data_IF_655826014504
#
_entry.id   IF_655826014504
#
_cell.length_a   1.000
_cell.length_b   1.000
_cell.length_c   1.000
_cell.angle_alpha   90.00
_cell.angle_beta   90.00
_cell.angle_gamma   90.00
#
_symmetry.space_group_name_H-M   'P 1'
#
loop_
_entity.id
_entity.type
_entity.pdbx_description
1 polymer ?
#
# COMPACT_ATOMS: atom_id res chain seq x y z
N UNK A 1 1.22 19.26 58.72
CA UNK A 1 0.10 19.74 57.85
C UNK A 1 0.65 19.97 56.08
N UNK A 2 1.45 21.12 56.83
CA UNK A 2 1.78 21.95 55.35
C UNK A 2 2.83 20.68 54.32
N UNK A 3 3.27 20.10 55.11
CA UNK A 3 4.93 19.14 54.46
C UNK A 3 3.84 17.98 53.09
N UNK A 4 2.92 17.48 54.47
CA UNK A 4 1.97 16.25 53.95
C UNK A 4 0.94 16.80 52.49
N UNK A 5 0.45 18.37 52.45
CA UNK A 5 -0.55 18.86 51.35
C UNK A 5 0.41 18.80 50.71
N UNK A 6 2.12 18.87 50.85
CA UNK A 6 2.88 19.35 49.43
C UNK A 6 3.26 18.10 48.80
N UNK A 7 3.47 16.86 49.27
CA UNK A 7 4.04 15.75 49.04
C UNK A 7 3.07 15.27 48.16
N UNK A 8 1.32 15.38 48.70
CA UNK A 8 0.10 15.04 47.76
C UNK A 8 0.00 15.66 46.36
N UNK A 9 0.20 17.16 46.80
CA UNK A 9 -0.12 17.63 45.57
C UNK A 9 1.40 17.67 44.59
N UNK A 10 2.45 17.24 44.65
CA UNK A 10 3.76 16.70 43.77
C UNK A 10 3.14 15.56 43.59
N UNK A 11 2.69 14.62 43.98
CA UNK A 11 2.27 13.22 43.65
C UNK A 11 1.56 13.48 42.76
N UNK A 12 0.32 14.28 43.12
CA UNK A 12 -1.10 14.56 41.82
C UNK A 12 -0.44 15.01 40.46
N UNK A 13 0.11 16.01 40.78
CA UNK A 13 1.44 16.75 39.31
C UNK A 13 1.64 15.86 39.06
N UNK A 14 2.73 15.38 39.30
CA UNK A 14 3.16 14.11 38.41
C UNK A 14 2.71 12.95 38.10
N UNK A 15 1.65 12.62 38.77
CA UNK A 15 0.80 11.50 38.07
C UNK A 15 -0.35 12.01 36.43
N UNK A 16 -0.56 13.63 37.16
CA UNK A 16 -1.29 14.32 35.78
C UNK A 16 -0.37 14.00 34.91
N UNK A 17 0.85 14.75 34.98
CA UNK A 17 1.96 14.81 33.93
C UNK A 17 2.68 13.64 33.29
N UNK A 18 2.34 12.49 33.88
CA UNK A 18 2.43 11.16 33.02
C UNK A 18 1.71 10.32 32.82
N UNK A 19 0.15 11.12 32.91
CA UNK A 19 -0.63 10.28 32.37
C UNK A 19 -1.23 11.40 30.99
N UNK A 20 -0.80 12.94 30.65
CA UNK A 20 -0.41 13.72 29.78
C UNK A 20 0.37 12.70 28.93
N UNK A 21 1.35 12.78 29.22
CA UNK A 21 2.45 12.31 28.31
C UNK A 21 1.98 11.06 27.51
N UNK A 22 1.71 10.12 28.57
CA UNK A 22 0.95 8.45 28.04
C UNK A 22 0.24 8.70 26.95
N UNK A 23 -0.69 9.39 27.20
CA UNK A 23 -2.24 9.97 26.67
C UNK A 23 -1.68 10.37 25.23
N UNK A 24 -0.84 11.67 25.07
CA UNK A 24 -0.48 12.11 23.70
C UNK A 24 0.59 10.98 23.17
N UNK A 25 1.27 10.40 23.82
CA UNK A 25 1.82 9.40 23.36
C UNK A 25 1.17 8.10 22.24
N UNK A 26 -0.10 7.76 23.35
CA UNK A 26 -0.87 7.03 22.69
C UNK A 26 -1.66 7.56 21.85
N UNK A 27 -1.90 8.69 21.61
CA UNK A 27 -2.75 9.45 20.46
C UNK A 27 -1.90 9.66 19.46
N UNK A 28 -0.85 10.38 19.40
CA UNK A 28 0.32 10.43 18.58
C UNK A 28 1.38 9.19 18.08
N UNK A 29 0.94 7.87 18.57
CA UNK A 29 1.40 6.80 18.25
C UNK A 29 1.43 6.91 16.31
N UNK A 30 1.84 6.36 15.79
CA UNK A 30 1.81 6.37 14.32
C UNK A 30 0.47 5.18 14.08
N UNK A 31 -0.73 5.14 13.95
CA UNK A 31 -1.98 4.10 13.66
C UNK A 31 -1.06 3.48 12.32
N UNK A 32 -0.95 2.14 12.48
CA UNK A 32 -0.42 1.39 11.55
C UNK A 32 -1.36 1.83 10.29
N UNK A 33 -0.32 2.27 9.15
CA UNK A 33 -0.88 2.37 8.02
C UNK A 33 -2.52 1.93 7.67
N UNK A 34 -3.64 2.45 7.32
CA UNK A 34 -4.83 2.06 6.97
C UNK A 34 -4.50 1.47 6.13
N UNK A 35 -4.43 0.30 6.37
CA UNK A 35 -4.06 -0.85 5.24
C UNK A 35 -4.93 -0.64 3.84
N UNK A 36 -4.23 0.08 3.18
CA UNK A 36 -4.79 0.99 2.13
C UNK A 36 -5.11 -0.35 0.88
N UNK A 37 -6.42 -0.53 0.73
CA UNK A 37 -6.74 -2.19 -0.11
C UNK A 37 -7.01 -1.49 -1.60
N UNK A 38 -6.65 -1.94 -2.61
CA UNK A 38 -7.67 -1.80 -3.85
C UNK A 38 -8.62 -2.94 -3.86
N UNK A 39 -8.90 -2.59 -5.00
CA UNK A 39 -10.69 -3.75 -5.45
C UNK A 39 -9.92 -4.50 -6.37
N UNK A 40 -9.96 -5.65 -7.29
CA UNK A 40 -10.20 -6.84 -8.27
C UNK A 40 -11.25 -7.07 -8.58
N UNK A 41 -12.07 -7.02 -9.67
CA UNK A 41 -13.22 -7.38 -10.20
C UNK A 41 -13.45 -8.14 -11.44
N UNK A 42 -13.88 -9.67 -11.66
CA UNK A 42 -13.83 -10.51 -12.97
C UNK A 42 -14.68 -11.26 -12.68
N UNK A 43 -15.67 -11.16 -13.70
CA UNK A 43 -16.68 -12.32 -13.53
C UNK A 43 -17.57 -12.54 -12.46
N UNK A 44 -18.07 -11.91 -11.65
CA UNK A 44 -18.83 -11.91 -10.59
C UNK A 44 -17.98 -12.41 -9.29
N UNK A 45 -16.85 -11.93 -9.48
CA UNK A 45 -15.82 -12.33 -8.49
C UNK A 45 -14.95 -11.02 -8.06
N UNK A 46 -15.50 -10.25 -6.58
CA UNK A 46 -14.81 -9.34 -6.24
C UNK A 46 -13.60 -9.61 -4.90
N UNK A 47 -12.46 -8.97 -5.24
CA UNK A 47 -11.25 -9.39 -4.38
C UNK A 47 -10.87 -7.81 -3.46
N UNK A 48 -10.88 -7.46 -2.07
CA UNK A 48 -10.23 -6.68 -2.00
C UNK A 48 -8.68 -7.40 -1.06
N UNK A 49 -8.09 -6.62 -1.56
CA UNK A 49 -6.53 -6.99 -1.06
C UNK A 49 -5.51 -5.27 -0.38
N UNK A 50 -4.81 -5.82 0.51
CA UNK A 50 -3.92 -5.11 1.23
C UNK A 50 -2.72 -5.03 0.44
N UNK A 51 -1.62 -4.22 1.18
CA UNK A 51 0.05 -3.97 0.29
C UNK A 51 0.34 -5.76 0.73
N UNK A 52 0.65 -6.41 -0.60
CA UNK A 52 2.17 -7.34 -0.20
C UNK A 52 3.09 -6.67 0.48
N UNK A 53 3.78 -5.28 0.15
CA UNK A 53 5.21 -4.87 0.60
C UNK A 53 4.20 -3.15 1.10
N UNK A 54 4.77 -2.91 1.75
CA UNK A 54 4.48 -1.30 2.65
C UNK A 54 5.95 -0.88 3.12
N UNK A 55 6.30 -0.10 2.70
CA UNK A 55 7.56 0.89 3.60
C UNK A 55 7.24 2.28 4.04
N UNK A 56 8.43 2.78 4.62
CA UNK A 56 8.39 4.32 4.88
C UNK A 56 8.93 4.92 4.15
N UNK A 57 8.36 5.96 3.24
CA UNK A 57 8.59 6.83 1.96
C UNK A 57 9.61 7.02 2.15
N UNK A 58 10.64 7.61 3.57
CA UNK A 58 11.58 8.17 3.86
C UNK A 58 12.89 7.33 4.14
N UNK A 59 12.30 6.04 4.61
CA UNK A 59 13.22 4.76 4.75
C UNK A 59 13.06 3.88 4.47
N UNK A 60 13.60 3.23 2.79
CA UNK A 60 13.09 2.02 2.50
C UNK A 60 13.84 1.04 3.25
N UNK A 61 14.57 1.14 4.40
CA UNK A 61 15.07 -0.48 4.91
C UNK A 61 13.80 -0.59 6.20
N UNK A 62 12.63 0.71 6.61
CA UNK A 62 11.92 0.09 7.54
C UNK A 62 10.43 0.10 6.93
N UNK A 63 10.46 -1.69 6.35
CA UNK A 63 9.38 -2.58 5.38
C UNK A 63 8.16 -3.37 6.01
N UNK A 64 7.34 -3.91 5.75
CA UNK A 64 6.48 -4.46 6.42
C UNK A 64 5.82 -5.18 4.94
N UNK A 65 6.09 -6.51 4.97
CA UNK A 65 5.88 -7.19 4.20
C UNK A 65 5.12 -8.38 4.53
N UNK A 66 3.88 -7.68 4.62
CA UNK A 66 2.56 -9.04 4.81
C UNK A 66 2.53 -9.79 3.89
N UNK A 67 2.84 -10.32 3.15
CA UNK A 67 2.60 -10.96 1.49
C UNK A 67 1.38 -11.25 1.50
N UNK A 68 0.87 -10.06 1.63
CA UNK A 68 -1.07 -10.39 1.19
C UNK A 68 -0.68 -10.37 -0.44
N UNK A 69 -0.85 -11.34 -1.00
CA UNK A 69 -1.34 -11.52 -2.30
C UNK A 69 -2.64 -12.18 -2.49
N UNK A 70 -3.16 -10.97 -3.12
CA UNK A 70 -5.02 -11.21 -4.06
C UNK A 70 -5.30 -12.49 -4.61
N UNK A 71 -5.99 -13.28 -4.62
CA UNK A 71 -6.23 -14.35 -5.50
C UNK A 71 -7.47 -13.89 -6.24
N UNK A 72 -7.89 -13.84 -7.64
CA UNK A 72 -8.74 -13.44 -8.47
C UNK A 72 -9.45 -14.36 -9.14
N UNK A 73 -10.30 -15.38 -9.57
CA UNK A 73 -10.29 -15.86 -10.38
C UNK A 73 -11.12 -15.35 -11.34
N UNK A 74 -10.78 -16.20 -12.68
CA UNK A 74 -10.53 -15.09 -13.88
C UNK A 74 -10.72 -15.95 -15.08
N UNK A 75 -11.36 -15.51 -16.16
CA UNK A 75 -11.89 -16.21 -17.01
C UNK A 75 -11.31 -15.15 -18.25
N UNK A 76 -11.33 -15.85 -19.47
CA UNK A 76 -10.35 -15.49 -20.50
C UNK A 76 -11.48 -14.43 -21.17
N UNK A 77 -12.42 -14.56 -21.43
CA UNK A 77 -13.35 -13.78 -22.20
C UNK A 77 -13.83 -12.55 -21.23
N UNK A 78 -13.71 -12.41 -19.95
CA UNK A 78 -14.08 -11.31 -18.97
C UNK A 78 -12.87 -10.74 -18.49
N UNK A 79 -12.95 -9.15 -18.83
CA UNK A 79 -11.81 -8.35 -18.21
C UNK A 79 -11.78 -8.25 -16.98
N UNK A 80 -10.00 -7.91 -16.26
CA UNK A 80 -10.38 -7.43 -15.28
C UNK A 80 -10.78 -6.39 -14.66
N UNK A 81 -11.10 -5.54 -13.91
CA UNK A 81 -11.10 -4.36 -13.58
C UNK A 81 -10.93 -4.33 -12.35
N UNK A 82 -9.90 -3.11 -12.46
CA UNK A 82 -8.95 -2.94 -11.42
C UNK A 82 -9.61 -1.40 -10.73
N UNK A 83 -9.80 -1.18 -9.48
CA UNK A 83 -9.89 0.31 -8.54
C UNK A 83 -8.77 0.54 -7.49
N UNK A 84 -8.26 1.83 -7.54
CA UNK A 84 -7.80 2.26 -6.55
C UNK A 84 -7.95 3.15 -5.72
N UNK A 85 -8.22 3.29 -4.62
CA UNK A 85 -8.78 4.53 -4.03
C UNK A 85 -7.86 5.98 -3.99
N UNK A 86 -8.37 7.01 -3.65
CA UNK A 86 -7.79 8.19 -3.46
C UNK A 86 -6.74 8.06 -3.28
N UNK A 87 -6.35 7.23 -1.81
CA UNK A 87 -4.66 7.37 -1.15
C UNK A 87 -3.88 6.73 -1.96
N UNK A 88 -4.38 6.34 -3.10
CA UNK A 88 -3.35 5.74 -3.88
C UNK A 88 -2.87 6.80 -5.28
N UNK A 89 -4.10 7.10 -5.77
CA UNK A 89 -4.56 8.32 -7.00
C UNK A 89 -3.77 8.91 -6.74
N UNK A 90 -3.57 9.55 -5.76
CA UNK A 90 -3.83 11.02 -5.01
C UNK A 90 -1.71 11.51 -5.56
N UNK A 91 -0.98 10.73 -5.58
CA UNK A 91 0.32 9.97 -6.02
C UNK A 91 0.51 9.40 -7.25
N UNK A 92 2.20 10.05 -7.96
CA UNK A 92 2.15 8.96 -8.98
C UNK A 92 1.80 7.41 -8.73
N UNK A 93 1.66 6.90 -9.80
CA UNK A 93 1.36 5.36 -9.02
C UNK A 93 1.59 4.51 -10.65
N UNK A 94 2.19 3.29 -10.73
CA UNK A 94 2.99 2.43 -11.37
C UNK A 94 1.96 0.97 -11.43
N UNK A 95 1.33 0.82 -12.38
CA UNK A 95 0.81 -0.32 -12.90
C UNK A 95 1.74 -1.48 -14.01
N UNK A 96 1.39 -2.35 -13.10
CA UNK A 96 2.45 -3.49 -14.18
C UNK A 96 1.36 -4.59 -14.17
N UNK A 97 1.42 -4.82 -15.41
CA UNK A 97 0.34 -6.35 -16.03
C UNK A 97 1.21 -7.11 -16.39
N UNK A 98 0.84 -8.56 -15.50
CA UNK A 98 1.52 -9.73 -15.47
C UNK A 98 1.38 -10.59 -16.48
N UNK A 99 1.87 -11.05 -17.43
CA UNK A 99 1.23 -12.64 -18.73
C UNK A 99 1.88 -13.09 -18.01
N UNK A 100 1.49 -14.83 -19.12
CA UNK A 100 2.04 -15.90 -18.91
C UNK A 100 3.63 -15.71 -19.19
N UNK A 101 4.77 -14.87 -20.26
CA UNK A 101 5.31 -14.64 -20.14
C UNK A 101 5.99 -13.35 -19.41
N UNK A 102 6.31 -13.73 -18.23
CA UNK A 102 6.38 -12.61 -17.68
C UNK A 102 7.86 -11.74 -17.95
N UNK A 103 8.93 -11.87 -19.13
CA UNK A 103 9.62 -10.76 -20.15
C UNK A 103 8.25 -10.00 -20.74
N UNK A 104 7.25 -10.24 -20.80
CA UNK A 104 6.38 -9.39 -21.23
C UNK A 104 5.27 -8.36 -20.85
N UNK A 105 5.84 -8.23 -19.78
CA UNK A 105 5.03 -7.48 -18.26
C UNK A 105 4.70 -6.09 -19.07
N UNK A 106 3.55 -5.58 -18.98
CA UNK A 106 3.34 -4.65 -19.88
C UNK A 106 3.71 -3.39 -18.21
N UNK A 107 4.11 -2.53 -18.44
CA UNK A 107 4.34 -1.28 -17.45
C UNK A 107 3.21 0.34 -17.77
N UNK A 108 2.45 0.54 -17.04
CA UNK A 108 2.03 1.88 -17.18
C UNK A 108 1.95 2.80 -16.01
N UNK A 109 2.49 4.25 -16.01
CA UNK A 109 2.36 4.97 -15.24
C UNK A 109 1.12 5.98 -15.23
N UNK A 110 0.59 6.45 -14.10
CA UNK A 110 -0.70 7.20 -13.94
C UNK A 110 0.13 8.89 -13.12
N UNK A 111 -0.30 9.46 -13.19
CA UNK A 111 -0.38 11.06 -12.65
C UNK A 111 -1.16 11.03 -11.43
N UNK A 112 -0.88 11.81 -10.93
CA UNK A 112 -1.72 12.16 -9.39
C UNK A 112 -2.74 12.45 -10.32
N UNK A 113 -4.43 11.93 -9.60
CA UNK A 113 -5.66 12.22 -9.71
C UNK A 113 -6.42 11.63 -11.27
N UNK A 114 -5.52 11.47 -11.66
CA UNK A 114 -6.06 11.06 -13.15
C UNK A 114 -6.23 9.71 -13.65
N UNK A 115 -6.18 8.82 -12.44
CA UNK A 115 -6.77 7.43 -12.78
C UNK A 115 -7.31 6.83 -11.71
N UNK A 116 -8.49 6.29 -11.39
CA UNK A 116 -9.17 5.65 -9.94
C UNK A 116 -9.19 4.14 -10.62
N UNK A 117 -9.34 3.69 -11.55
CA UNK A 117 -9.42 2.51 -12.48
C UNK A 117 -9.29 1.96 -13.41
N UNK A 118 -8.85 0.76 -13.72
CA UNK A 118 -8.78 0.42 -15.05
C UNK A 118 -9.46 -0.82 -15.46
N UNK A 119 -9.33 -1.03 -16.75
CA UNK A 119 -10.09 -2.23 -17.36
C UNK A 119 -8.81 -2.89 -17.83
N UNK A 120 -8.60 -3.96 -17.68
CA UNK A 120 -7.88 -5.04 -18.51
C UNK A 120 -8.26 -5.77 -18.97
N UNK A 121 -7.93 -6.57 -20.06
CA UNK A 121 -8.45 -7.63 -21.00
C UNK A 121 -7.37 -9.13 -19.56
N UNK A 122 -8.21 -10.12 -20.06
CA UNK A 122 -7.65 -11.07 -19.33
C UNK A 122 -6.61 -11.80 -20.26
N UNK A 123 -6.91 -11.85 -21.67
CA UNK A 123 -6.03 -12.31 -22.90
C UNK A 123 -5.88 -10.88 -23.69
N UNK A 124 -4.36 -10.79 -23.84
CA UNK A 124 -3.55 -9.53 -24.78
C UNK A 124 -3.34 -10.06 -25.84
N UNK A 125 -3.73 -9.80 -26.94
CA UNK A 125 -3.54 -10.71 -28.00
C UNK A 125 -1.90 -10.48 -28.56
N UNK A 126 -1.18 -10.27 -27.93
CA UNK A 126 0.81 -10.10 -28.29
C UNK A 126 1.44 -10.71 -27.25
N UNK A 127 0.60 -10.79 -25.43
CA UNK A 127 1.04 -11.13 -24.77
C UNK A 127 0.79 -12.42 -23.84
N UNK A 128 -0.22 -12.45 -24.33
CA UNK A 128 -1.01 -13.67 -23.87
C UNK A 128 -2.09 -13.84 -22.50
N UNK A 129 -1.89 -14.52 -21.96
CA UNK A 129 -3.26 -14.56 -21.01
C UNK A 129 -2.32 -13.93 -19.60
N UNK A 130 -2.91 -13.12 -19.16
CA UNK A 130 -2.79 -12.01 -17.72
C UNK A 130 -2.60 -13.05 -16.52
N UNK A 131 -1.56 -13.21 -15.91
CA UNK A 131 -1.37 -13.88 -14.88
C UNK A 131 -1.22 -13.22 -13.51
N UNK A 132 -0.95 -12.15 -13.54
CA UNK A 132 -1.47 -11.34 -12.28
C UNK A 132 -0.73 -9.26 -12.35
N UNK A 133 -1.10 -9.21 -11.53
CA UNK A 133 -1.69 -7.20 -11.64
C UNK A 133 -1.02 -6.72 -10.67
N UNK A 134 0.42 -5.97 -10.52
CA UNK A 134 0.89 -5.26 -9.48
C UNK A 134 -0.06 -3.55 -9.65
N UNK A 135 -0.10 -3.29 -8.12
CA UNK A 135 -0.25 -1.70 -8.01
C UNK A 135 0.86 -1.24 -7.48
N UNK A 136 1.55 -0.57 -7.84
CA UNK A 136 2.86 0.21 -6.75
C UNK A 136 3.10 1.60 -6.69
N UNK A 137 2.95 2.47 -5.12
CA UNK A 137 3.34 4.03 -5.38
C UNK A 137 4.67 3.54 -5.45
N UNK A 138 5.82 4.50 -6.01
CA UNK A 138 6.55 4.97 -6.42
C UNK A 138 7.16 6.48 -5.16
N UNK A 139 8.40 5.99 -4.80
CA UNK A 139 9.29 7.41 -4.19
C UNK A 139 10.92 7.11 -4.98
N UNK A 140 11.59 8.47 -4.95
CA UNK A 140 12.88 8.28 -5.28
C UNK A 140 13.91 8.34 -3.90
N UNK A 141 14.75 7.28 -4.50
CA UNK A 141 15.92 6.76 -3.60
C UNK A 141 17.32 7.00 -4.45
N UNK A 142 17.90 7.49 -3.11
CA UNK A 142 19.90 7.49 -3.88
C UNK A 142 20.19 5.94 -3.90
N UNK A 143 20.70 5.65 -4.87
CA UNK A 143 21.82 3.95 -4.80
C UNK A 143 22.88 4.25 -4.17
N UNK A 144 23.53 3.09 -4.09
CA UNK A 144 25.35 3.00 -3.13
C UNK A 144 25.74 3.74 -3.91
N UNK A 145 25.59 4.19 -5.29
CA UNK A 145 26.79 4.69 -6.51
C UNK A 145 26.10 5.75 -6.14
N UNK A 146 25.37 6.59 -5.67
CA UNK A 146 24.42 8.16 -5.58
C UNK A 146 23.80 8.14 -6.58
N UNK A 147 23.43 7.69 -7.69
CA UNK A 147 22.42 7.91 -8.79
C UNK A 147 21.02 7.65 -7.86
N UNK A 148 20.16 8.79 -8.67
CA UNK A 148 18.74 8.76 -8.03
C UNK A 148 17.81 8.12 -9.04
N UNK A 149 16.90 6.85 -8.31
CA UNK A 149 16.39 5.80 -9.15
C UNK A 149 14.98 5.77 -8.40
N UNK A 150 14.06 5.30 -9.10
CA UNK A 150 12.46 5.52 -8.62
C UNK A 150 12.47 3.51 -7.88
N UNK A 151 11.74 3.78 -6.70
CA UNK A 151 11.70 2.36 -6.59
C UNK A 151 10.46 2.68 -5.69
N UNK A 152 9.23 1.09 -5.55
CA UNK A 152 8.53 0.92 -4.82
C UNK A 152 8.31 1.55 -3.52
N UNK A 153 7.55 2.17 -3.15
CA UNK A 153 7.65 2.41 -1.13
C UNK A 153 6.44 1.47 -1.02
N UNK A 154 5.33 0.68 -1.51
CA UNK A 154 4.44 0.18 -1.22
C UNK A 154 3.69 -0.78 -2.98
N UNK A 155 3.48 -1.46 -2.44
CA UNK A 155 2.91 -2.16 -3.41
C UNK A 155 1.78 -3.21 -3.35
N UNK A 156 0.96 -3.40 -4.29
CA UNK A 156 -0.23 -4.35 -4.20
C UNK A 156 0.12 -5.60 -4.97
N UNK A 157 -0.32 -6.91 -4.57
CA UNK A 157 -0.34 -8.16 -5.65
C UNK A 157 -1.53 -8.64 -6.01
N UNK A 158 -1.92 -8.93 -7.17
CA UNK A 158 -3.11 -9.66 -7.61
C UNK A 158 -3.06 -10.92 -8.35
N UNK A 159 -2.69 -12.46 -7.88
CA UNK A 159 -3.12 -13.12 -8.39
C UNK A 159 -4.26 -13.57 -9.19
N UNK A 160 -3.96 -14.07 -11.27
CA UNK A 160 -5.60 -14.63 -11.32
C UNK A 160 -5.30 -15.82 -11.24
N UNK A 161 -6.16 -16.78 -11.12
CA UNK A 161 -6.56 -18.42 -10.97
C UNK A 161 -7.29 -18.54 -12.39
N UNK A 162 -7.58 -19.03 -13.14
CA UNK A 162 -7.88 -19.64 -14.34
C UNK A 162 -8.74 -21.19 -14.48
#
# INVERSE_FOLDING_TARGET
MRRGLAVLLAVVVALLATGAGVGTWYLMRPRAPQQVEISAFSHGHLIRVGPYLYCNVLNLNDCQQPQAQGELPAKEKYPVQLSVPEAISRAPWRLLQVYEDPANTATTMFRPGSRLAVTIPSVDPQRGRLTGIVVQLLTLVVDPSGELREAPHAEWSVRLTY
#
